data_IF_155626783042
#
_entry.id   IF_155626783042
#
_cell.length_a   1.000
_cell.length_b   1.000
_cell.length_c   1.000
_cell.angle_alpha   90.00
_cell.angle_beta   90.00
_cell.angle_gamma   90.00
#
_symmetry.space_group_name_H-M   'P 1'
#
loop_
_entity.id
_entity.type
_entity.pdbx_description
1 polymer ?
#
# COMPACT_ATOMS: atom_id res chain seq x y z
N UNK A 1 -45.59 12.60 -52.94
CA UNK A 1 -44.15 12.05 -52.33
C UNK A 1 -43.81 11.00 -53.01
N UNK A 2 -42.64 10.83 -53.93
CA UNK A 2 -42.17 9.97 -54.76
C UNK A 2 -41.04 9.15 -54.03
N UNK A 3 -41.02 8.12 -53.61
CA UNK A 3 -39.82 7.49 -53.27
C UNK A 3 -39.35 6.40 -53.95
N UNK A 4 -37.78 6.86 -54.20
CA UNK A 4 -36.76 5.80 -54.90
C UNK A 4 -36.04 4.87 -54.38
N UNK A 5 -36.52 3.52 -54.52
CA UNK A 5 -35.40 2.43 -53.15
C UNK A 5 -34.27 2.55 -54.58
N UNK A 6 -33.34 2.82 -53.77
CA UNK A 6 -31.70 2.58 -54.45
C UNK A 6 -31.34 0.96 -54.31
N UNK A 7 -31.32 0.18 -53.40
CA UNK A 7 -31.36 -0.86 -53.19
C UNK A 7 -31.80 -2.03 -52.13
N UNK A 8 -32.24 -2.77 -52.54
CA UNK A 8 -32.78 -3.68 -51.84
C UNK A 8 -32.18 -4.86 -51.41
N UNK A 9 -31.74 -4.74 -49.81
CA UNK A 9 -30.70 -5.87 -49.26
C UNK A 9 -31.98 -7.14 -48.96
N UNK A 10 -31.38 -8.49 -49.58
CA UNK A 10 -32.06 -9.51 -48.93
C UNK A 10 -32.31 -9.82 -47.34
N UNK A 11 -32.95 -10.08 -47.35
CA UNK A 11 -32.90 -10.66 -45.22
C UNK A 11 -31.63 -11.72 -45.44
N UNK A 12 -30.29 -11.50 -44.07
CA UNK A 12 -29.93 -12.41 -43.89
C UNK A 12 -30.04 -13.38 -42.70
N UNK A 13 -30.53 -14.72 -43.22
CA UNK A 13 -31.16 -15.66 -42.31
C UNK A 13 -30.60 -16.36 -41.57
N UNK A 14 -29.63 -16.73 -40.44
CA UNK A 14 -28.94 -17.39 -40.13
C UNK A 14 -29.73 -19.07 -39.96
N UNK A 15 -29.45 -19.99 -40.67
CA UNK A 15 -29.77 -20.98 -40.35
C UNK A 15 -30.00 -21.59 -39.17
N UNK A 16 -30.95 -22.32 -38.81
CA UNK A 16 -31.05 -23.17 -37.06
C UNK A 16 -29.77 -23.36 -36.65
N UNK A 17 -29.15 -24.24 -37.76
CA UNK A 17 -28.04 -24.96 -37.44
C UNK A 17 -26.78 -24.08 -36.80
N UNK A 18 -26.67 -23.13 -37.32
CA UNK A 18 -25.53 -22.06 -37.28
C UNK A 18 -26.30 -21.34 -35.83
N UNK A 19 -27.02 -21.26 -35.27
CA UNK A 19 -27.53 -20.70 -34.04
C UNK A 19 -27.99 -21.48 -33.25
N UNK A 20 -28.20 -23.15 -33.33
CA UNK A 20 -28.63 -24.04 -32.17
C UNK A 20 -28.15 -23.62 -30.98
N UNK A 21 -27.00 -23.89 -30.86
CA UNK A 21 -26.05 -24.04 -30.05
C UNK A 21 -26.04 -22.57 -28.86
N UNK A 22 -26.33 -21.76 -29.56
CA UNK A 22 -26.68 -20.60 -28.82
C UNK A 22 -28.00 -20.28 -28.09
N UNK A 23 -28.71 -20.78 -28.98
CA UNK A 23 -30.43 -21.04 -28.43
C UNK A 23 -30.40 -21.94 -27.14
N UNK A 24 -29.55 -23.15 -27.48
CA UNK A 24 -29.66 -23.84 -26.21
C UNK A 24 -28.64 -23.37 -24.68
N UNK A 25 -28.46 -22.35 -25.20
CA UNK A 25 -27.08 -21.69 -24.11
C UNK A 25 -27.99 -20.52 -23.67
N UNK A 26 -28.69 -19.68 -24.25
CA UNK A 26 -29.72 -19.34 -23.79
C UNK A 26 -30.93 -19.47 -23.41
N UNK A 27 -31.90 -20.68 -23.57
CA UNK A 27 -33.10 -21.18 -22.75
C UNK A 27 -32.03 -21.81 -21.51
N UNK A 28 -31.23 -22.55 -21.74
CA UNK A 28 -30.21 -23.50 -20.08
C UNK A 28 -30.37 -22.46 -19.24
N UNK A 29 -29.62 -21.04 -19.47
CA UNK A 29 -29.07 -20.17 -18.70
C UNK A 29 -30.94 -19.30 -18.11
N UNK A 30 -31.60 -19.14 -18.86
CA UNK A 30 -32.93 -18.66 -18.80
C UNK A 30 -33.82 -19.27 -18.08
N UNK A 31 -33.55 -21.43 -18.32
CA UNK A 31 -33.63 -21.81 -17.59
C UNK A 31 -33.52 -22.08 -15.62
N UNK A 32 -31.79 -21.89 -15.62
CA UNK A 32 -30.95 -21.75 -14.69
C UNK A 32 -31.47 -20.41 -13.70
N UNK A 33 -31.79 -19.10 -14.45
CA UNK A 33 -32.50 -17.99 -13.84
C UNK A 33 -33.51 -18.20 -13.01
N UNK A 34 -34.36 -19.07 -13.91
CA UNK A 34 -35.96 -19.16 -12.66
C UNK A 34 -35.81 -20.09 -11.59
N UNK A 35 -34.88 -21.17 -12.10
CA UNK A 35 -34.59 -22.13 -10.99
C UNK A 35 -33.77 -21.45 -9.90
N UNK A 36 -33.03 -20.85 -10.11
CA UNK A 36 -32.19 -19.79 -8.78
C UNK A 36 -32.76 -18.68 -8.00
N UNK A 37 -34.16 -18.01 -8.94
CA UNK A 37 -34.99 -17.45 -8.05
C UNK A 37 -36.34 -18.49 -6.81
N UNK A 38 -36.36 -19.30 -7.87
CA UNK A 38 -37.67 -20.62 -7.07
C UNK A 38 -36.48 -21.21 -5.83
N UNK A 39 -35.41 -21.72 -5.69
CA UNK A 39 -34.45 -22.12 -4.93
C UNK A 39 -34.72 -20.95 -3.62
N UNK A 40 -34.27 -19.35 -4.63
CA UNK A 40 -34.06 -18.21 -3.47
C UNK A 40 -35.54 -18.27 -2.69
N UNK A 41 -36.94 -18.21 -3.23
CA UNK A 41 -38.07 -18.13 -3.03
C UNK A 41 -38.36 -19.48 -2.22
N UNK A 42 -38.27 -20.22 -2.09
CA UNK A 42 -38.18 -21.24 -1.29
C UNK A 42 -37.34 -21.53 0.04
N UNK A 43 -36.13 -21.34 -0.18
CA UNK A 43 -35.50 -20.86 1.51
C UNK A 43 -36.28 -19.68 2.38
N UNK A 44 -36.36 -18.63 1.19
CA UNK A 44 -37.05 -17.48 2.17
C UNK A 44 -38.56 -18.38 2.98
N UNK A 45 -39.22 -18.71 1.74
CA UNK A 45 -40.71 -19.13 2.73
C UNK A 45 -40.38 -20.16 3.60
N UNK A 46 -39.40 -21.14 3.78
CA UNK A 46 -38.66 -22.48 4.59
C UNK A 46 -37.92 -21.44 5.81
N UNK A 47 -37.44 -20.24 5.79
CA UNK A 47 -37.15 -19.70 6.91
C UNK A 47 -38.37 -18.53 7.34
N UNK A 48 -38.90 -18.33 6.81
CA UNK A 48 -40.68 -17.70 7.19
C UNK A 48 -41.20 -18.04 8.31
N UNK A 49 -41.43 -19.73 7.87
CA UNK A 49 -42.08 -20.80 8.69
C UNK A 49 -41.17 -21.26 10.04
N UNK A 50 -40.19 -20.43 10.09
CA UNK A 50 -39.50 -20.77 11.36
C UNK A 50 -38.35 -21.78 11.30
N UNK A 51 -38.20 -22.30 10.13
CA UNK A 51 -37.07 -23.08 10.23
C UNK A 51 -35.76 -22.64 10.40
N UNK A 52 -34.43 -23.28 11.02
CA UNK A 52 -32.66 -22.59 10.80
C UNK A 52 -32.59 -22.83 9.60
N UNK A 53 -31.49 -21.65 9.37
CA UNK A 53 -30.46 -21.66 8.46
C UNK A 53 -30.06 -23.41 7.87
N UNK A 54 -29.63 -24.18 8.72
CA UNK A 54 -29.03 -25.35 8.48
C UNK A 54 -30.34 -26.48 7.99
N UNK A 55 -31.87 -26.21 8.22
CA UNK A 55 -33.03 -26.65 8.38
C UNK A 55 -32.87 -26.87 6.77
N UNK A 56 -33.10 -25.41 6.29
CA UNK A 56 -33.67 -24.51 5.31
C UNK A 56 -32.42 -25.09 4.12
N UNK A 57 -31.25 -25.46 4.07
CA UNK A 57 -30.47 -25.51 3.52
C UNK A 57 -30.23 -27.14 3.24
N UNK A 58 -30.77 -28.18 4.13
CA UNK A 58 -30.95 -29.41 4.18
C UNK A 58 -32.02 -29.90 3.72
N UNK A 59 -33.36 -29.20 3.19
CA UNK A 59 -34.34 -29.27 2.39
C UNK A 59 -33.92 -28.67 1.31
N UNK A 60 -33.35 -28.22 0.72
CA UNK A 60 -32.92 -27.64 -0.32
C UNK A 60 -31.68 -28.29 -1.53
N UNK A 61 -31.12 -28.69 -0.35
CA UNK A 61 -29.57 -29.66 -0.43
C UNK A 61 -29.01 -28.76 -0.65
N UNK A 62 -28.94 -27.42 -0.61
CA UNK A 62 -28.03 -26.47 -0.52
C UNK A 62 -26.60 -26.88 0.46
N UNK A 63 -25.18 -26.27 -0.05
CA UNK A 63 -24.13 -26.74 0.87
C UNK A 63 -24.03 -25.28 1.82
N UNK A 64 -24.01 -25.82 3.37
CA UNK A 64 -23.54 -25.16 4.77
C UNK A 64 -22.16 -25.24 4.45
N UNK A 65 -21.61 -23.68 4.76
CA UNK A 65 -20.35 -24.27 5.36
C UNK A 65 -20.14 -22.82 6.56
N UNK A 66 -19.61 -23.84 7.94
CA UNK A 66 -19.03 -23.10 8.91
C UNK A 66 -17.46 -22.32 9.31
N UNK A 67 -17.92 -21.81 9.26
CA UNK A 67 -16.39 -20.47 10.33
C UNK A 67 -16.52 -20.50 11.32
N UNK A 68 -15.53 -20.86 12.11
CA UNK A 68 -15.88 -20.76 13.59
C UNK A 68 -15.56 -19.19 13.71
N UNK A 69 -14.74 -18.24 12.80
CA UNK A 69 -14.19 -16.97 13.54
C UNK A 69 -13.45 -16.09 12.80
N UNK A 70 -13.84 -14.96 12.49
CA UNK A 70 -12.94 -14.11 11.97
C UNK A 70 -13.66 -12.55 11.95
N UNK A 71 -12.17 -11.79 12.05
CA UNK A 71 -11.99 -10.46 12.10
C UNK A 71 -12.81 -9.50 10.74
N UNK A 72 -12.64 -8.22 10.79
CA UNK A 72 -12.92 -7.58 10.06
C UNK A 72 -12.39 -7.25 8.61
N UNK A 73 -11.14 -7.75 8.62
CA UNK A 73 -10.01 -7.84 7.54
C UNK A 73 -10.32 -9.39 6.81
N UNK A 74 -11.16 -10.39 7.37
CA UNK A 74 -11.58 -11.99 6.97
C UNK A 74 -10.27 -12.93 7.72
N UNK A 75 -9.49 -12.30 8.90
CA UNK A 75 -8.30 -13.04 9.11
C UNK A 75 -8.83 -14.35 10.13
N UNK A 76 -8.71 -15.62 10.36
CA UNK A 76 -9.11 -16.05 11.44
C UNK A 76 -7.87 -15.77 12.76
N UNK A 77 -8.60 -16.11 13.80
CA UNK A 77 -7.31 -15.84 15.37
C UNK A 77 -6.40 -16.34 15.18
N UNK A 78 -6.05 -17.31 14.36
CA UNK A 78 -4.35 -17.48 14.41
C UNK A 78 -4.02 -16.85 13.38
N UNK A 79 -4.46 -15.62 12.05
CA UNK A 79 -3.97 -14.86 11.36
C UNK A 79 -4.09 -15.10 9.85
N UNK A 80 -4.20 -17.14 9.80
CA UNK A 80 -4.84 -16.93 8.44
C UNK A 80 -5.93 -16.50 7.59
N UNK A 81 -5.67 -16.08 6.60
CA UNK A 81 -7.11 -15.65 5.93
C UNK A 81 -7.87 -16.62 5.36
N UNK A 82 -9.02 -16.45 5.75
CA UNK A 82 -9.95 -17.15 4.89
C UNK A 82 -10.65 -17.16 3.23
N UNK A 83 -10.14 -18.31 2.46
CA UNK A 83 -10.05 -17.88 1.22
C UNK A 83 -10.97 -18.51 0.48
N UNK A 84 -11.79 -18.96 0.92
CA UNK A 84 -13.12 -19.73 0.12
C UNK A 84 -14.54 -18.85 0.31
N UNK A 85 -14.42 -17.64 0.98
CA UNK A 85 -15.63 -16.66 1.01
C UNK A 85 -16.08 -16.40 0.00
N UNK A 86 -17.46 -16.66 -0.43
CA UNK A 86 -18.33 -15.86 -1.76
C UNK A 86 -18.05 -14.39 -1.89
N UNK A 87 -18.36 -13.38 -2.41
CA UNK A 87 -18.27 -12.16 -2.02
C UNK A 87 -17.46 -11.85 -0.99
N UNK A 88 -16.28 -11.67 -0.86
CA UNK A 88 -15.63 -11.91 0.66
C UNK A 88 -15.88 -10.16 1.44
N UNK A 89 -15.49 -9.11 0.36
CA UNK A 89 -15.43 -8.08 0.90
C UNK A 89 -17.16 -7.81 1.22
N UNK A 90 -17.90 -7.86 0.83
CA UNK A 90 -19.70 -7.40 0.80
C UNK A 90 -19.61 -8.27 1.98
N UNK A 91 -19.93 -9.72 1.75
CA UNK A 91 -20.40 -10.54 3.08
C UNK A 91 -19.49 -10.52 4.47
N UNK A 92 -18.04 -10.06 4.31
CA UNK A 92 -17.50 -9.86 6.07
C UNK A 92 -18.20 -8.25 6.44
N UNK A 93 -18.73 -7.56 5.55
CA UNK A 93 -19.24 -6.73 5.72
C UNK A 93 -20.63 -6.59 6.56
N UNK A 94 -21.35 -7.36 5.39
CA UNK A 94 -22.95 -7.86 6.16
C UNK A 94 -22.91 -8.52 7.36
N UNK A 95 -22.00 -9.73 7.77
CA UNK A 95 -21.27 -10.64 8.85
C UNK A 95 -21.14 -9.71 10.40
N UNK A 96 -20.67 -8.86 9.99
CA UNK A 96 -20.26 -7.67 10.80
C UNK A 96 -21.20 -6.29 10.88
N UNK A 97 -22.65 -6.11 10.31
CA UNK A 97 -23.75 -5.46 10.50
C UNK A 97 -24.88 -5.54 11.21
N UNK A 98 -24.71 -7.59 11.13
CA UNK A 98 -25.94 -8.45 11.44
C UNK A 98 -25.60 -9.02 12.72
N UNK A 99 -26.93 -9.32 14.08
CA UNK A 99 -26.71 -9.20 14.86
C UNK A 99 -26.89 -11.49 14.97
N UNK A 100 -26.64 -11.67 15.64
CA UNK A 100 -26.38 -13.19 16.21
C UNK A 100 -28.11 -13.94 15.99
N UNK A 101 -27.84 -14.73 15.42
CA UNK A 101 -28.92 -15.78 15.44
C UNK A 101 -29.90 -14.79 14.56
N UNK A 102 -29.53 -13.74 14.15
CA UNK A 102 -30.76 -13.00 13.19
C UNK A 102 -31.04 -13.73 11.99
N UNK A 103 -32.09 -13.99 10.77
CA UNK A 103 -32.43 -13.84 9.80
C UNK A 103 -31.59 -12.34 9.06
N UNK A 104 -30.85 -12.29 8.24
CA UNK A 104 -30.43 -11.21 6.91
C UNK A 104 -30.54 -11.60 5.51
N UNK A 105 -30.41 -10.30 5.23
CA UNK A 105 -30.67 -9.94 3.75
C UNK A 105 -29.55 -11.19 3.04
N UNK A 106 -30.30 -11.63 1.63
CA UNK A 106 -29.31 -12.55 1.23
C UNK A 106 -29.01 -11.99 0.21
N UNK A 107 -27.41 -11.87 -0.28
CA UNK A 107 -26.21 -10.80 -0.85
C UNK A 107 -25.87 -11.53 -2.61
N UNK A 108 -26.47 -10.79 -3.33
CA UNK A 108 -26.42 -11.16 -4.51
C UNK A 108 -24.40 -11.44 -5.08
N UNK A 109 -24.46 -12.51 -5.76
CA UNK A 109 -23.06 -12.95 -6.30
C UNK A 109 -23.17 -12.11 -7.29
N UNK A 110 -21.67 -12.11 -7.83
CA UNK A 110 -21.08 -11.19 -9.07
C UNK A 110 -21.76 -12.12 -10.48
N UNK A 111 -22.09 -13.85 -10.36
CA UNK A 111 -22.81 -14.71 -11.15
C UNK A 111 -24.26 -14.20 -11.15
N UNK A 112 -24.92 -13.23 -10.23
CA UNK A 112 -26.21 -13.34 -10.23
C UNK A 112 -27.03 -14.42 -9.69
N UNK A 113 -26.14 -15.04 -8.67
CA UNK A 113 -26.67 -15.77 -7.40
C UNK A 113 -26.93 -15.23 -6.19
N UNK A 114 -27.46 -15.87 -5.35
CA UNK A 114 -27.42 -15.63 -4.02
C UNK A 114 -26.48 -15.98 -2.81
N UNK A 115 -26.29 -15.65 -1.75
CA UNK A 115 -25.58 -16.11 -0.56
C UNK A 115 -26.72 -15.80 0.81
N UNK A 116 -26.58 -16.61 1.41
CA UNK A 116 -27.53 -16.71 2.65
C UNK A 116 -26.68 -16.86 4.04
N UNK A 117 -26.40 -15.86 5.04
CA UNK A 117 -25.94 -16.22 6.00
C UNK A 117 -26.45 -15.86 7.32
N UNK A 118 -25.86 -16.45 8.21
CA UNK A 118 -26.75 -16.20 9.45
C UNK A 118 -25.32 -16.23 10.78
N UNK A 119 -24.95 -14.76 11.65
CA UNK A 119 -24.05 -15.10 12.69
C UNK A 119 -24.24 -15.90 14.11
N UNK A 120 -23.59 -17.02 14.04
CA UNK A 120 -23.76 -18.04 15.35
C UNK A 120 -23.44 -16.96 16.74
N UNK A 121 -22.71 -16.98 16.90
CA UNK A 121 -22.21 -15.87 17.76
C UNK A 121 -21.16 -14.56 17.25
N UNK A 122 -21.12 -13.62 18.28
CA UNK A 122 -19.86 -12.51 18.29
C UNK A 122 -19.11 -12.57 19.24
N UNK A 123 -17.99 -12.88 19.16
CA UNK A 123 -16.69 -12.75 20.23
C UNK A 123 -16.46 -11.00 20.47
N UNK A 124 -16.88 -10.49 21.99
CA UNK A 124 -16.37 -9.47 22.22
C UNK A 124 -15.44 -9.00 21.75
N UNK A 125 -14.78 -8.09 21.91
CA UNK A 125 -13.40 -7.07 21.67
C UNK A 125 -12.52 -6.69 23.20
N UNK A 126 -11.73 -7.65 23.00
CA UNK A 126 -10.91 -8.19 24.49
C UNK A 126 -9.64 -7.86 24.24
N UNK A 127 -8.85 -7.60 25.49
CA UNK A 127 -7.52 -7.39 25.45
C UNK A 127 -6.67 -8.79 25.15
N UNK A 128 -5.77 -9.15 24.75
CA UNK A 128 -5.04 -10.42 24.03
C UNK A 128 -4.96 -10.45 25.68
N UNK A 129 -4.62 -11.79 25.94
CA UNK A 129 -4.03 -12.55 27.02
C UNK A 129 -2.72 -12.14 26.67
N UNK A 130 -1.30 -12.03 27.86
CA UNK A 130 -0.25 -12.01 27.69
C UNK A 130 -0.31 -13.69 27.42
N UNK A 131 -0.70 -14.87 27.36
CA UNK A 131 0.04 -15.76 26.80
C UNK A 131 -0.14 -16.51 25.50
N UNK A 132 -1.59 -15.40 24.96
CA UNK A 132 -2.37 -15.40 23.48
C UNK A 132 -0.95 -14.85 22.97
N UNK A 133 -0.35 -13.99 23.10
CA UNK A 133 0.59 -12.86 22.66
C UNK A 133 1.96 -12.95 22.68
N UNK A 134 2.37 -13.78 24.02
CA UNK A 134 3.33 -14.21 24.72
C UNK A 134 4.87 -14.20 23.53
N UNK A 135 4.52 -14.95 22.19
CA UNK A 135 5.73 -15.14 21.13
C UNK A 135 5.77 -14.02 20.65
N UNK A 136 5.03 -13.22 20.49
CA UNK A 136 4.72 -12.21 19.53
C UNK A 136 5.38 -11.15 20.22
N UNK A 137 4.88 -11.09 21.58
CA UNK A 137 5.24 -9.69 22.61
C UNK A 137 6.90 -10.01 22.99
N UNK A 138 7.45 -11.50 23.14
CA UNK A 138 8.63 -11.48 23.32
C UNK A 138 9.32 -11.21 22.09
N UNK A 139 9.31 -11.71 21.08
CA UNK A 139 10.19 -11.34 20.03
C UNK A 139 9.77 -9.50 19.71
N UNK A 140 9.27 -8.94 19.76
CA UNK A 140 9.07 -7.77 19.50
C UNK A 140 9.91 -7.01 20.76
N UNK A 141 9.46 -7.20 21.81
CA UNK A 141 10.62 -6.91 23.14
C UNK A 141 11.90 -6.86 23.00
N UNK A 142 12.29 -8.38 22.66
CA UNK A 142 13.90 -8.41 22.44
C UNK A 142 14.59 -7.85 20.79
N UNK A 143 13.68 -7.78 20.05
CA UNK A 143 13.82 -6.80 18.64
C UNK A 143 14.06 -5.12 19.43
N UNK A 144 13.38 -4.45 20.41
CA UNK A 144 13.25 -3.48 20.57
C UNK A 144 14.58 -3.18 21.83
N UNK A 145 14.55 -4.17 22.65
CA UNK A 145 16.14 -4.53 23.97
C UNK A 145 17.40 -4.40 22.86
N UNK A 146 17.70 -5.10 21.64
CA UNK A 146 18.32 -5.52 21.06
C UNK A 146 18.77 -4.14 20.55
N UNK A 147 17.85 -3.42 19.69
CA UNK A 147 18.23 -2.22 19.04
C UNK A 147 18.44 -1.32 20.20
N UNK A 148 18.03 -0.81 21.19
CA UNK A 148 18.80 -0.03 22.42
C UNK A 148 20.11 -0.80 22.65
N UNK A 149 20.24 -2.18 23.34
CA UNK A 149 21.55 -2.11 23.49
C UNK A 149 22.73 -1.88 22.75
N UNK A 150 22.31 -2.31 21.33
CA UNK A 150 23.46 -1.75 20.00
C UNK A 150 23.70 -0.63 19.58
N UNK A 151 22.18 0.18 19.99
CA UNK A 151 23.06 1.57 20.22
C UNK A 151 24.07 2.28 21.23
N UNK A 152 23.12 2.21 22.38
CA UNK A 152 24.44 2.01 23.81
C UNK A 152 25.99 1.67 23.61
N UNK A 153 25.47 0.52 22.58
CA UNK A 153 27.33 -0.02 22.63
C UNK A 153 28.10 0.94 21.37
N UNK A 154 27.36 1.18 20.68
CA UNK A 154 27.87 2.15 19.83
C UNK A 154 28.43 3.64 20.29
N UNK A 155 27.90 4.28 20.63
CA UNK A 155 27.45 5.40 21.64
C UNK A 155 28.97 4.81 22.17
N UNK A 156 29.36 4.13 23.45
CA UNK A 156 30.39 3.75 23.97
C UNK A 156 31.51 4.06 23.53
N UNK A 157 31.32 2.64 22.13
CA UNK A 157 32.48 3.05 20.97
C UNK A 157 32.91 4.08 20.35
N UNK A 158 32.09 4.79 20.30
CA UNK A 158 32.14 6.13 19.74
C UNK A 158 32.89 7.15 20.85
N UNK A 159 32.73 6.99 21.86
CA UNK A 159 33.26 7.88 22.77
C UNK A 159 34.83 7.64 22.92
N UNK A 160 35.08 5.98 22.99
CA UNK A 160 36.34 5.59 22.69
C UNK A 160 37.16 6.08 21.67
N UNK A 161 36.29 5.94 20.41
CA UNK A 161 37.71 6.54 19.37
C UNK A 161 37.68 8.08 19.50
N UNK A 162 37.00 8.59 19.98
CA UNK A 162 37.29 10.01 20.19
C UNK A 162 37.77 10.24 21.66
N UNK A 163 38.35 9.40 22.62
CA UNK A 163 39.26 9.13 23.69
C UNK A 163 40.73 8.99 22.87
N UNK A 164 41.12 8.83 21.92
CA UNK A 164 42.11 8.29 21.05
C UNK A 164 42.13 6.94 20.89
N UNK A 165 41.06 6.28 21.25
CA UNK A 165 41.63 4.36 20.76
C UNK A 165 41.28 4.55 19.29
N UNK A 166 41.80 3.56 18.47
CA UNK A 166 42.15 3.06 17.07
C UNK A 166 40.55 2.71 17.04
N UNK A 167 39.93 3.06 15.42
CA UNK A 167 39.13 1.62 14.83
C UNK A 167 39.94 0.07 14.75
N UNK A 168 40.97 -0.31 14.71
CA UNK A 168 41.30 -1.50 14.69
C UNK A 168 41.58 -2.15 15.84
N UNK A 169 41.42 -1.75 17.24
CA UNK A 169 41.86 -2.21 18.54
C UNK A 169 40.53 -2.28 18.66
N UNK A 170 39.50 -1.30 18.69
CA UNK A 170 37.86 -1.62 18.30
C UNK A 170 37.58 -3.02 17.84
N UNK A 171 37.89 -2.65 16.51
CA UNK A 171 37.79 -3.80 15.36
C UNK A 171 37.81 -5.86 15.92
N UNK A 172 39.46 -5.44 16.84
CA UNK A 172 40.24 -6.70 17.26
C UNK A 172 39.68 -7.44 18.40
N UNK A 173 38.81 -6.58 19.62
CA UNK A 173 38.29 -6.54 20.53
C UNK A 173 36.60 -7.54 20.23
N UNK A 174 36.03 -6.65 18.97
CA UNK A 174 34.95 -6.91 18.74
C UNK A 174 34.87 -8.45 17.69
N UNK A 175 36.13 -8.47 17.78
CA UNK A 175 36.46 -9.59 16.41
C UNK A 175 35.74 -9.24 14.96
N UNK A 176 35.32 -8.07 14.77
CA UNK A 176 35.01 -7.72 13.26
C UNK A 176 36.16 -7.33 12.48
N UNK A 177 35.74 -6.86 11.28
CA UNK A 177 36.93 -6.14 10.02
C UNK A 177 36.78 -5.11 9.85
N UNK A 178 38.03 -4.37 10.47
CA UNK A 178 37.93 -2.30 9.71
C UNK A 178 38.04 -2.87 8.51
N UNK A 179 36.94 -2.20 7.75
CA UNK A 179 36.88 -1.44 5.64
C UNK A 179 37.53 -0.32 5.78
N UNK A 180 37.92 0.02 4.35
CA UNK A 180 38.35 1.36 4.18
C UNK A 180 37.52 1.88 3.28
N UNK A 181 36.59 2.67 2.74
CA UNK A 181 35.88 2.49 1.84
C UNK A 181 36.71 3.95 1.08
N UNK A 182 36.72 4.84 -0.30
CA UNK A 182 37.15 5.85 -0.97
C UNK A 182 36.34 6.27 -2.04
N UNK A 183 35.96 7.36 -2.33
CA UNK A 183 34.85 7.76 -3.03
C UNK A 183 33.42 7.79 -2.74
N UNK A 184 33.34 8.05 -1.53
CA UNK A 184 32.13 8.01 -1.06
C UNK A 184 31.91 9.93 -1.62
N UNK A 185 31.05 10.31 -1.98
CA UNK A 185 30.13 11.45 -2.68
C UNK A 185 29.16 11.87 -1.50
N UNK A 186 28.78 13.23 -1.52
CA UNK A 186 27.70 13.77 -0.73
C UNK A 186 26.18 13.31 -0.64
N UNK A 187 26.29 13.65 -2.45
CA UNK A 187 24.80 13.30 -3.19
C UNK A 187 24.89 11.43 -3.12
N UNK A 188 25.49 10.76 -3.11
CA UNK A 188 25.86 9.46 -3.63
C UNK A 188 24.62 8.54 -2.75
N UNK A 189 24.22 7.45 -3.34
CA UNK A 189 23.02 6.29 -2.36
C UNK A 189 24.03 5.66 -2.59
N UNK A 190 24.78 5.11 -1.31
CA UNK A 190 26.21 4.67 -1.24
C UNK A 190 25.30 2.91 -0.92
N UNK A 191 26.05 2.17 -1.56
CA UNK A 191 25.67 0.32 -1.01
C UNK A 191 25.49 0.39 0.52
N UNK A 192 26.83 0.34 0.97
CA UNK A 192 27.20 0.44 2.29
C UNK A 192 26.41 1.15 3.52
N UNK A 193 26.27 2.72 2.64
CA UNK A 193 26.21 3.46 3.79
C UNK A 193 24.59 4.15 3.39
N UNK A 194 24.04 4.06 2.47
CA UNK A 194 22.87 4.54 1.63
C UNK A 194 22.75 5.86 1.51
N UNK A 195 22.10 6.86 0.97
CA UNK A 195 21.70 8.06 1.07
C UNK A 195 22.04 8.85 2.12
N UNK A 196 21.48 9.02 3.25
CA UNK A 196 21.78 9.41 4.51
C UNK A 196 22.57 9.04 5.22
N UNK A 197 23.27 8.04 5.37
CA UNK A 197 24.62 7.36 6.00
C UNK A 197 25.68 8.87 5.34
N UNK A 198 25.66 8.79 3.65
CA UNK A 198 26.69 9.27 3.35
C UNK A 198 26.39 10.90 3.19
N UNK A 199 24.91 11.08 3.37
CA UNK A 199 24.89 12.82 4.14
C UNK A 199 25.56 13.05 5.50
N UNK A 200 25.15 12.15 6.21
CA UNK A 200 25.98 12.05 7.70
C UNK A 200 27.56 12.18 7.78
N UNK A 201 28.15 11.22 7.00
CA UNK A 201 29.68 11.18 6.76
C UNK A 201 30.19 12.73 6.75
N UNK A 202 29.61 13.30 5.75
CA UNK A 202 29.93 14.55 4.86
C UNK A 202 29.58 15.69 5.93
N UNK A 203 28.43 15.43 6.94
CA UNK A 203 28.43 16.79 7.63
C UNK A 203 29.61 16.76 8.97
N UNK A 204 30.79 15.29 8.61
CA UNK A 204 31.60 15.38 9.57
C UNK A 204 32.72 15.79 9.18
N UNK A 205 33.79 16.87 9.46
CA UNK A 205 35.22 16.75 9.28
C UNK A 205 36.53 15.73 9.15
N UNK A 206 37.45 16.52 8.52
CA UNK A 206 38.96 15.46 8.34
C UNK A 206 38.94 14.93 9.69
N UNK A 207 39.63 13.97 10.15
CA UNK A 207 39.80 12.93 11.32
C UNK A 207 38.94 13.22 12.26
N UNK A 208 37.33 13.69 11.88
CA UNK A 208 36.17 13.39 12.61
C UNK A 208 35.37 11.95 12.54
N UNK A 209 34.68 11.69 13.74
CA UNK A 209 34.44 10.11 13.87
C UNK A 209 32.86 10.33 13.95
N UNK A 210 32.26 9.74 13.76
CA UNK A 210 30.75 9.49 13.75
C UNK A 210 30.01 7.85 13.49
N UNK A 211 28.60 7.76 13.65
CA UNK A 211 27.71 6.60 13.86
C UNK A 211 26.68 6.63 13.21
N UNK A 212 26.33 5.87 12.14
CA UNK A 212 25.41 5.95 11.14
C UNK A 212 24.58 4.41 11.08
N UNK A 213 23.78 4.59 11.15
CA UNK A 213 22.50 3.27 11.34
C UNK A 213 22.68 2.50 9.43
N UNK A 214 23.43 1.11 9.38
CA UNK A 214 23.33 0.34 8.43
C UNK A 214 22.14 0.60 7.72
N UNK A 215 22.43 0.67 6.16
CA UNK A 215 21.38 0.45 5.16
C UNK A 215 20.28 -0.43 5.19
N UNK A 216 20.73 -1.85 5.82
CA UNK A 216 19.87 -2.86 6.24
C UNK A 216 19.01 -3.18 7.65
N UNK A 217 19.33 -2.16 8.33
CA UNK A 217 18.62 -2.38 9.52
C UNK A 217 18.91 -2.77 10.46
N UNK A 218 19.89 -3.41 10.28
CA UNK A 218 20.69 -4.58 11.25
C UNK A 218 21.76 -4.17 11.95
N UNK A 219 22.22 -2.79 11.94
CA UNK A 219 23.89 -2.57 12.47
C UNK A 219 23.91 -1.63 12.61
N UNK A 220 24.64 -0.80 13.11
CA UNK A 220 24.96 0.29 13.62
C UNK A 220 26.75 0.46 13.19
N UNK A 221 27.11 1.52 12.16
CA UNK A 221 28.57 1.57 11.62
C UNK A 221 28.99 2.90 12.43
N UNK A 222 30.07 2.26 12.94
CA UNK A 222 31.06 3.19 13.78
C UNK A 222 32.18 3.92 12.75
N UNK A 223 32.46 5.38 12.44
CA UNK A 223 33.14 5.71 11.50
C UNK A 223 34.13 6.68 11.88
N UNK A 224 35.54 7.12 10.50
CA UNK A 224 36.22 7.93 11.22
C UNK A 224 36.44 8.34 9.35
N UNK A 225 36.30 9.84 9.45
CA UNK A 225 36.75 10.34 8.08
C UNK A 225 38.16 10.51 8.04
N UNK A 226 38.89 9.80 6.78
CA UNK A 226 40.24 9.42 7.25
C UNK A 226 40.58 10.97 6.23
N UNK A 227 39.96 11.11 5.30
CA UNK A 227 40.79 12.22 4.57
C UNK A 227 39.31 12.66 3.56
N UNK A 228 39.81 14.35 3.30
CA UNK A 228 38.37 15.30 2.74
C UNK A 228 38.88 15.73 1.20
N UNK A 229 39.09 15.47 0.37
CA UNK A 229 39.56 15.97 -0.86
C UNK A 229 38.38 16.59 -1.88
N UNK A 230 38.97 17.41 -2.85
CA UNK A 230 37.73 17.76 -4.13
C UNK A 230 38.70 16.57 -5.24
N UNK A 231 37.43 16.38 -5.87
CA UNK A 231 37.45 15.33 -6.97
C UNK A 231 38.51 15.96 -8.09
N UNK A 232 39.37 15.24 -8.29
CA UNK A 232 40.42 15.45 -9.06
C UNK A 232 39.50 16.16 -10.89
N UNK A 233 39.27 17.04 -11.51
CA UNK A 233 38.92 17.63 -12.53
C UNK A 233 37.61 18.53 -12.46
N UNK A 234 37.13 18.40 -10.68
CA UNK A 234 35.86 19.54 -10.50
C UNK A 234 36.04 20.85 -11.17
N UNK A 235 35.23 21.01 -12.18
CA UNK A 235 35.01 22.33 -12.85
C UNK A 235 33.77 22.20 -13.46
N UNK A 236 33.05 23.60 -14.08
CA UNK A 236 31.80 24.13 -14.39
C UNK A 236 31.26 22.49 -15.14
N UNK A 237 31.70 21.81 -15.20
CA UNK A 237 31.03 20.72 -16.25
C UNK A 237 30.86 19.41 -15.37
N UNK A 238 31.36 19.43 -13.60
CA UNK A 238 31.02 18.42 -13.05
C UNK A 238 29.70 19.32 -12.36
N UNK A 239 28.83 20.42 -12.44
CA UNK A 239 27.72 20.27 -11.88
C UNK A 239 26.78 19.84 -12.74
N UNK A 240 25.61 18.77 -12.08
CA UNK A 240 24.48 18.07 -12.46
C UNK A 240 23.90 18.72 -13.59
N UNK A 241 23.41 18.87 -14.66
CA UNK A 241 22.34 18.88 -15.59
C UNK A 241 21.17 19.88 -14.92
N UNK A 242 21.11 19.27 -14.03
CA UNK A 242 19.55 19.82 -13.31
C UNK A 242 19.83 21.27 -12.80
N UNK A 243 20.81 20.64 -11.86
CA UNK A 243 21.14 22.05 -11.13
C UNK A 243 21.41 23.10 -11.68
N UNK A 244 21.72 23.00 -12.88
CA UNK A 244 22.13 23.95 -13.89
C UNK A 244 21.21 24.88 -14.59
N UNK A 245 20.27 23.81 -14.88
CA UNK A 245 18.79 24.39 -15.81
C UNK A 245 18.21 24.79 -14.35
N UNK A 246 17.70 23.99 -13.33
CA UNK A 246 17.24 25.18 -11.88
C UNK A 246 17.71 26.41 -11.34
N UNK A 247 18.62 26.52 -11.52
CA UNK A 247 19.58 27.69 -11.43
C UNK A 247 19.36 29.02 -12.58
N UNK A 248 19.32 28.09 -13.88
CA UNK A 248 19.23 29.34 -14.93
C UNK A 248 17.74 29.61 -15.02
N UNK A 249 16.60 28.79 -14.96
CA UNK A 249 15.22 28.94 -14.36
C UNK A 249 15.24 29.83 -13.44
N UNK A 250 15.68 30.09 -12.03
CA UNK A 250 15.39 30.59 -11.01
C UNK A 250 15.99 32.33 -11.18
N UNK A 251 17.04 32.52 -12.16
CA UNK A 251 17.38 33.47 -12.89
C UNK A 251 16.33 34.50 -13.50
N UNK A 252 16.09 33.22 -14.85
CA UNK A 252 14.85 33.46 -15.60
C UNK A 252 13.97 34.71 -15.41
N UNK A 253 13.55 33.84 -14.22
CA UNK A 253 11.98 34.25 -13.53
C UNK A 253 12.63 35.54 -12.57
N UNK A 254 13.63 35.73 -12.08
CA UNK A 254 14.29 36.72 -11.30
C UNK A 254 14.49 37.54 -11.61
N UNK A 255 14.58 37.49 -13.00
CA UNK A 255 15.02 39.07 -13.95
C UNK A 255 13.66 39.05 -14.22
N UNK A 256 12.64 38.28 -14.84
CA UNK A 256 11.15 38.76 -14.79
C UNK A 256 10.58 39.43 -13.96
N UNK A 257 10.98 39.42 -12.66
CA UNK A 257 10.07 40.38 -11.55
C UNK A 257 11.03 41.03 -11.89
N UNK A 258 11.84 41.42 -11.61
CA UNK A 258 12.77 42.51 -11.67
C UNK A 258 12.24 43.33 -12.47
N UNK A 259 11.86 42.97 -13.87
CA UNK A 259 11.45 43.93 -14.87
C UNK A 259 10.17 44.17 -14.78
N UNK A 260 8.79 43.06 -14.45
CA UNK A 260 7.78 43.62 -14.37
C UNK A 260 7.75 44.89 -12.77
N UNK A 261 8.24 44.07 -11.48
CA UNK A 261 8.19 45.02 -10.44
C UNK A 261 8.93 46.98 -11.27
N UNK A 262 9.79 47.08 -11.63
CA UNK A 262 10.22 48.38 -12.30
C UNK A 262 9.12 48.73 -13.57
N UNK A 263 8.09 48.05 -14.14
CA UNK A 263 7.73 48.24 -14.96
C UNK A 263 6.27 48.76 -14.37
N UNK A 264 5.97 48.45 -13.43
CA UNK A 264 4.97 48.78 -12.77
C UNK A 264 4.87 50.13 -11.72
N UNK A 265 6.58 50.67 -11.82
CA UNK A 265 6.95 52.06 -11.39
C UNK A 265 6.66 52.69 -11.87
N UNK A 266 6.34 52.82 -13.28
CA UNK A 266 6.53 53.43 -14.51
C UNK A 266 5.38 54.19 -14.97
N UNK A 267 4.12 52.65 -14.85
CA UNK A 267 2.75 52.90 -15.25
C UNK A 267 2.01 52.45 -14.43
N UNK A 268 1.05 53.00 -14.16
CA UNK A 268 -0.15 53.37 -13.56
C UNK A 268 -1.01 51.71 -13.77
N UNK A 269 -0.91 50.53 -12.76
CA UNK A 269 -1.64 49.43 -12.71
C UNK A 269 -2.53 49.21 -11.96
N UNK A 270 -3.65 49.24 -12.89
CA UNK A 270 -4.95 48.72 -12.38
C UNK A 270 -5.56 47.31 -12.45
N UNK A 271 -5.51 46.90 -11.50
CA UNK A 271 -6.32 45.35 -11.00
C UNK A 271 -8.12 45.37 -11.14
N UNK A 272 -8.36 44.91 -11.94
CA UNK A 272 -9.98 43.82 -11.96
C UNK A 272 -9.99 43.00 -11.73
N UNK A 273 -10.11 43.20 -10.05
CA UNK A 273 -9.86 42.10 -9.39
C UNK A 273 -11.63 41.00 -9.03
N UNK A 274 -12.91 41.78 -10.19
CA UNK A 274 -13.83 41.13 -10.84
C UNK A 274 -13.59 39.98 -11.18
N UNK A 275 -12.69 40.35 -12.23
CA UNK A 275 -12.26 39.16 -13.55
C UNK A 275 -11.16 38.27 -12.91
N UNK A 276 -10.34 38.99 -11.98
CA UNK A 276 -9.45 37.89 -11.21
C UNK A 276 -10.07 37.05 -10.20
N UNK A 277 -11.14 37.40 -9.91
CA UNK A 277 -12.11 36.19 -8.94
C UNK A 277 -12.70 35.21 -9.96
N UNK A 278 -13.30 35.74 -11.02
CA UNK A 278 -13.54 34.65 -11.86
C UNK A 278 -12.86 33.80 -12.52
N UNK A 279 -11.56 33.82 -12.77
CA UNK A 279 -10.27 32.98 -13.64
C UNK A 279 -9.78 32.48 -12.80
N UNK A 280 -10.07 32.21 -11.02
CA UNK A 280 -9.47 31.15 -9.98
C UNK A 280 -10.46 30.28 -10.04
N UNK A 281 -11.74 30.36 -9.84
CA UNK A 281 -12.98 29.80 -9.54
C UNK A 281 -13.33 28.49 -10.52
N UNK A 282 -12.43 28.63 -11.37
CA UNK A 282 -12.64 27.47 -12.84
C UNK A 282 -10.93 26.52 -12.39
#
# INVERSE_FOLDING_TARGET
VLLRVTEIKPEVVKPLAEVSDQIRKDLALGEASRILLDVRDNYDDTRAAGSSLADAAAKLKLKVVTIDAIDRSGLRPDASIVKDLPQSPELIKAVFDAEPNTENDALTTADNGFVFYEVASITPARDRTLDEVRQKVVADWTAAETSKRLAAKADELEKRLKAGATLDVIASELKLEKQTKRGVKREADDVDFGKEGAAAMFGVGEGGTGLIPSPTGDGQILYKVAEVFEPAGADASSVPDDAQKSFTSGMSDDLLDQLVAQLQTQYDVRVDQAAVAQASTR
#
